data_IF_089039339567
#
_entry.id   IF_089039339567
#
_cell.length_a   1.000
_cell.length_b   1.000
_cell.length_c   1.000
_cell.angle_alpha   90.00
_cell.angle_beta   90.00
_cell.angle_gamma   90.00
#
_symmetry.space_group_name_H-M   'P 1'
#
loop_
_entity.id
_entity.type
_entity.pdbx_description
1 polymer ?
#
# COMPACT_ATOMS: atom_id res chain seq x y z
N UNK A 1 3.07 -7.74 1.12
CA UNK A 1 2.63 -6.54 1.72
C UNK A 1 3.51 -5.17 1.80
N UNK A 2 3.73 -4.05 0.90
CA UNK A 2 4.73 -2.81 1.50
C UNK A 2 3.87 -2.21 2.92
N UNK A 3 4.42 -1.25 3.13
CA UNK A 3 4.07 -0.52 4.20
C UNK A 3 3.32 0.24 3.73
N UNK A 4 2.55 1.02 4.30
CA UNK A 4 1.30 2.58 4.28
C UNK A 4 1.90 3.24 3.14
N UNK A 5 3.35 3.76 4.15
CA UNK A 5 3.93 4.32 3.03
C UNK A 5 4.89 4.47 1.74
N UNK A 6 4.90 3.02 1.49
CA UNK A 6 5.52 2.76 0.26
C UNK A 6 4.02 3.07 -0.91
N UNK A 7 3.09 2.36 -0.40
CA UNK A 7 1.83 2.66 -1.56
C UNK A 7 1.81 4.10 -1.63
N UNK A 8 1.83 5.12 -0.39
CA UNK A 8 1.38 6.43 -0.93
C UNK A 8 2.47 6.96 -1.63
N UNK A 9 3.92 6.67 -1.42
CA UNK A 9 5.07 7.05 -2.91
C UNK A 9 4.79 6.27 -4.04
N UNK A 10 3.91 5.30 -3.98
CA UNK A 10 4.12 4.76 -5.74
C UNK A 10 2.86 5.64 -6.09
N UNK A 11 1.49 6.08 -5.25
CA UNK A 11 0.36 6.64 -5.59
C UNK A 11 1.14 8.44 -5.81
N UNK A 12 2.22 9.12 -4.98
CA UNK A 12 2.97 10.19 -5.24
C UNK A 12 3.73 10.20 -6.98
N UNK A 13 4.15 8.54 -7.20
CA UNK A 13 4.67 8.54 -8.56
C UNK A 13 3.95 8.39 -9.50
N UNK A 14 2.46 7.86 -9.42
CA UNK A 14 0.97 7.79 -10.46
C UNK A 14 1.02 9.44 -10.66
N UNK A 15 0.68 10.07 -9.83
CA UNK A 15 0.13 11.65 -9.55
C UNK A 15 1.13 12.44 -8.51
N UNK A 16 1.74 13.27 -8.34
CA UNK A 16 1.69 14.05 -7.31
C UNK A 16 1.37 15.23 -6.61
N UNK A 17 -0.02 15.28 -7.25
CA UNK A 17 -0.87 16.65 -7.00
C UNK A 17 -2.36 15.94 -7.38
N UNK A 18 -2.26 14.26 -6.67
CA UNK A 18 -3.83 13.37 -6.61
C UNK A 18 -4.79 14.10 -5.35
N UNK A 19 -5.88 13.77 -5.80
CA UNK A 19 -6.74 14.34 -4.38
C UNK A 19 -6.58 13.34 -3.21
N UNK A 20 -6.66 14.16 -1.89
CA UNK A 20 -7.11 13.39 -1.06
C UNK A 20 -7.59 11.61 -1.12
N UNK A 21 -8.98 11.66 -1.26
CA UNK A 21 -9.80 10.84 -1.91
C UNK A 21 -8.53 9.46 -2.74
N UNK A 22 -8.04 10.17 -3.54
CA UNK A 22 -6.76 9.09 -4.20
C UNK A 22 -5.90 8.60 -3.37
N UNK A 23 -5.07 8.85 -2.59
CA UNK A 23 -3.99 8.72 -1.47
C UNK A 23 -4.89 7.74 -0.10
N UNK A 24 -6.74 8.14 0.11
CA UNK A 24 -7.33 7.51 1.16
C UNK A 24 -7.30 6.14 -0.08
N UNK A 25 -7.78 6.10 -1.01
CA UNK A 25 -7.90 4.62 -1.92
C UNK A 25 -6.60 3.46 -2.25
N UNK A 26 -5.31 4.23 -1.73
CA UNK A 26 -3.79 4.01 -1.81
C UNK A 26 -3.87 3.73 -0.44
N UNK A 27 -4.69 3.17 0.64
CA UNK A 27 -4.44 2.70 1.69
C UNK A 27 -6.09 2.02 2.45
N UNK A 28 -6.92 2.01 1.47
CA UNK A 28 -8.14 1.19 1.55
C UNK A 28 -7.86 0.24 1.83
N UNK A 29 -7.14 -0.78 1.56
CA UNK A 29 -7.18 -2.08 1.02
C UNK A 29 -6.63 -2.99 2.03
N UNK A 30 -5.77 -1.90 2.92
CA UNK A 30 -4.84 -2.06 3.99
C UNK A 30 -5.73 -2.49 5.44
N UNK A 31 -6.79 -1.44 5.43
CA UNK A 31 -7.75 -1.37 6.40
C UNK A 31 -8.53 -2.70 7.28
N UNK A 32 -8.23 -4.23 6.20
CA UNK A 32 -8.63 -5.48 6.62
C UNK A 32 -7.52 -5.83 7.57
N UNK A 33 -8.19 -6.16 8.67
CA UNK A 33 -6.67 -6.29 9.73
C UNK A 33 -7.10 -7.89 10.14
N UNK A 34 -8.49 -8.82 9.67
CA UNK A 34 -8.09 -10.12 9.58
C UNK A 34 -7.52 -10.95 8.66
N UNK A 35 -7.09 -11.69 9.10
CA UNK A 35 -5.54 -12.47 8.00
C UNK A 35 -6.23 -13.03 7.22
N UNK A 36 -7.18 -14.13 6.91
CA UNK A 36 -8.11 -14.84 6.20
C UNK A 36 -8.70 -14.25 5.44
N UNK A 37 -9.65 -12.78 6.01
CA UNK A 37 -10.24 -11.88 5.28
C UNK A 37 -9.38 -11.12 4.04
N UNK A 38 -8.17 -10.51 4.82
CA UNK A 38 -7.46 -9.49 4.24
C UNK A 38 -6.97 -10.33 3.17
N UNK A 39 -6.30 -11.55 3.07
CA UNK A 39 -5.84 -12.08 2.06
C UNK A 39 -7.00 -12.58 0.75
N UNK A 40 -8.14 -12.68 1.15
CA UNK A 40 -8.91 -12.81 0.30
C UNK A 40 -9.20 -11.15 -0.56
N UNK A 41 -9.25 -10.46 0.22
CA UNK A 41 -9.40 -9.15 -0.98
C UNK A 41 -8.58 -8.60 -1.40
N UNK A 42 -7.08 -9.20 -0.92
CA UNK A 42 -5.75 -9.37 -1.60
C UNK A 42 -5.88 -10.00 -2.50
N UNK A 43 -6.48 -10.71 -3.13
CA UNK A 43 -6.11 -11.65 -4.15
C UNK A 43 -5.26 -12.95 -3.96
N UNK A 44 -4.76 -12.95 -2.84
CA UNK A 44 -3.63 -13.79 -2.50
C UNK A 44 -4.29 -15.66 -2.47
N UNK A 45 -5.50 -15.63 -2.13
CA UNK A 45 -6.39 -17.08 -2.14
C UNK A 45 -6.56 -17.45 -3.85
N UNK A 46 -6.56 -16.73 -4.81
CA UNK A 46 -6.29 -17.00 -5.87
C UNK A 46 -5.20 -17.27 -6.73
N UNK A 47 -5.42 -18.54 -7.11
CA UNK A 47 -4.62 -18.95 -8.11
C UNK A 47 -3.34 -18.12 -9.10
N UNK A 48 -4.43 -16.84 -9.81
CA UNK A 48 -3.99 -16.46 -10.70
C UNK A 48 -4.40 -15.37 -10.34
N UNK A 49 -3.55 -13.97 -9.66
CA UNK A 49 -3.36 -13.27 -8.89
C UNK A 49 -3.97 -11.71 -9.77
N UNK A 50 -2.75 -11.78 -11.09
CA UNK A 50 -3.08 -10.97 -12.03
C UNK A 50 -4.40 -10.61 -12.96
N UNK A 51 -4.81 -11.89 -13.02
CA UNK A 51 -5.87 -12.28 -13.79
C UNK A 51 -7.61 -11.92 -12.59
N UNK A 52 -7.10 -11.85 -11.93
CA UNK A 52 -7.71 -11.72 -10.46
C UNK A 52 -7.93 -9.97 -10.69
N UNK A 53 -7.05 -8.98 -11.04
CA UNK A 53 -6.81 -7.90 -10.62
C UNK A 53 -7.56 -7.34 -12.09
N UNK A 54 -7.20 -8.18 -13.37
CA UNK A 54 -7.68 -7.88 -14.54
C UNK A 54 -9.39 -7.80 -14.30
N UNK A 55 -10.13 -8.71 -13.60
CA UNK A 55 -11.45 -9.14 -13.79
C UNK A 55 -11.71 -7.99 -12.69
N UNK A 56 -11.14 -7.46 -11.54
CA UNK A 56 -11.31 -6.15 -10.81
C UNK A 56 -11.27 -5.13 -11.49
N UNK A 57 -10.46 -4.55 -12.42
CA UNK A 57 -10.32 -3.66 -13.52
C UNK A 57 -11.35 -3.11 -14.59
N UNK A 58 -12.09 -4.42 -15.03
CA UNK A 58 -13.41 -4.51 -15.87
C UNK A 58 -14.28 -3.99 -15.22
N UNK A 59 -14.60 -4.28 -13.88
CA UNK A 59 -15.72 -3.75 -12.80
C UNK A 59 -15.60 -2.53 -12.49
N UNK A 60 -14.49 -1.73 -12.35
CA UNK A 60 -14.02 -0.39 -11.70
C UNK A 60 -14.30 0.70 -12.72
N UNK A 61 -14.66 2.29 -11.58
CA UNK A 61 -14.69 2.77 -13.09
C UNK A 61 -13.47 4.28 -12.55
N UNK A 62 -12.15 3.57 -13.59
CA UNK A 62 -11.28 4.39 -13.36
C UNK A 62 -10.95 5.62 -13.46
N UNK A 63 -12.04 6.54 -13.64
CA UNK A 63 -12.13 7.67 -13.76
C UNK A 63 -12.06 8.41 -12.44
N UNK A 64 -12.75 7.43 -11.58
CA UNK A 64 -12.48 7.69 -9.81
C UNK A 64 -11.35 7.69 -9.57
N UNK A 65 -10.90 8.55 -8.94
CA UNK A 65 -9.62 8.99 -8.20
C UNK A 65 -9.18 7.22 -7.43
N UNK A 66 -10.16 7.35 -6.44
CA UNK A 66 -10.56 6.19 -5.42
C UNK A 66 -10.35 5.17 -5.79
N UNK A 67 -10.81 5.11 -6.98
CA UNK A 67 -11.19 3.22 -7.48
C UNK A 67 -10.02 2.85 -8.10
N UNK A 68 -9.58 3.64 -8.99
CA UNK A 68 -7.84 3.68 -9.35
C UNK A 68 -6.74 3.38 -8.61
N UNK A 69 -6.95 4.19 -7.59
CA UNK A 69 -6.27 3.80 -6.32
C UNK A 69 -6.49 2.87 -5.45
N UNK A 70 -7.44 2.10 -5.15
CA UNK A 70 -7.56 0.66 -4.55
C UNK A 70 -6.66 -0.28 -5.96
N UNK A 71 -6.82 -0.13 -6.92
CA UNK A 71 -6.58 -0.89 -7.91
C UNK A 71 -4.88 -1.04 -8.18
N UNK A 72 -4.22 0.26 -7.65
CA UNK A 72 -2.94 0.42 -7.85
C UNK A 72 -2.44 0.20 -6.62
N UNK A 73 -2.81 0.14 -5.54
CA UNK A 73 -2.57 -0.60 -4.22
C UNK A 73 -2.69 -2.07 -3.95
N UNK A 74 -3.27 -2.91 -5.18
CA UNK A 74 -3.75 -4.01 -5.09
C UNK A 74 -2.54 -4.75 -5.37
N UNK A 75 -2.18 -3.84 -7.28
CA UNK A 75 -1.35 -3.97 -8.05
C UNK A 75 0.12 -4.03 -7.22
N UNK A 76 0.34 -3.32 -6.69
CA UNK A 76 1.95 -2.99 -5.56
C UNK A 76 2.13 -3.68 -4.65
N UNK A 77 0.68 -4.57 -4.34
CA UNK A 77 1.20 -6.04 -3.52
C UNK A 77 1.21 -6.89 -4.29
N UNK A 78 1.05 -6.76 -5.42
CA UNK A 78 1.45 -8.26 -6.38
C UNK A 78 2.56 -8.15 -6.43
N UNK A 79 3.41 -6.97 -7.31
CA UNK A 79 4.92 -7.41 -7.33
C UNK A 79 5.51 -7.23 -6.11
N UNK A 80 5.03 -6.44 -5.10
CA UNK A 80 5.80 -6.56 -3.62
C UNK A 80 5.71 -8.16 -3.18
N UNK A 81 5.00 -8.91 -3.46
CA UNK A 81 4.75 -9.96 -3.26
C UNK A 81 5.24 -11.21 -4.39
N UNK A 82 5.58 -11.01 -5.36
CA UNK A 82 6.42 -11.30 -6.72
C UNK A 82 8.07 -10.86 -6.30
N UNK A 83 7.87 -10.21 -5.98
CA UNK A 83 9.53 -9.49 -6.22
C UNK A 83 10.50 -9.48 -5.13
N UNK A 84 9.93 -8.75 -4.01
CA UNK A 84 10.35 -8.68 -2.62
C UNK A 84 10.25 -10.29 -2.09
N UNK A 85 8.84 -9.98 -1.55
CA UNK A 85 8.34 -11.78 -1.11
C UNK A 85 9.16 -12.76 -1.36
N UNK A 86 9.48 -12.90 -2.67
CA UNK A 86 9.71 -14.31 -2.98
C UNK A 86 11.39 -14.48 -3.07
N UNK A 87 12.34 -13.17 -3.08
CA UNK A 87 13.27 -13.04 -3.07
C UNK A 87 13.84 -12.78 -1.88
N UNK A 88 12.75 -12.37 -0.74
CA UNK A 88 12.92 -12.35 0.76
C UNK A 88 12.63 -13.81 1.08
N UNK A 89 12.04 -14.32 0.86
CA UNK A 89 11.00 -15.65 1.97
C UNK A 89 12.27 -17.03 1.54
N UNK A 90 12.93 -16.92 -0.39
CA UNK A 90 13.64 -17.88 -0.24
C UNK A 90 15.19 -17.81 0.15
N UNK A 91 15.53 -16.56 0.93
CA UNK A 91 16.57 -16.66 1.66
C UNK A 91 16.80 -15.98 3.06
N UNK A 92 15.70 -15.47 3.40
CA UNK A 92 16.04 -14.95 4.89
C UNK A 92 15.15 -15.54 5.92
N UNK A 93 14.06 -15.84 5.58
CA UNK A 93 12.36 -16.27 6.46
C UNK A 93 12.39 -17.88 5.83
N UNK A 94 12.54 -19.07 6.38
CA UNK A 94 12.66 -20.29 6.09
C UNK A 94 11.60 -20.80 6.63
N UNK A 95 10.28 -20.43 6.86
CA UNK A 95 8.91 -20.24 7.50
C UNK A 95 9.25 -20.28 8.12
N UNK A 96 10.46 -19.68 9.27
CA UNK A 96 10.64 -19.04 10.66
C UNK A 96 9.69 -17.63 11.24
N UNK A 97 8.75 -18.09 11.58
CA UNK A 97 8.23 -17.12 12.18
C UNK A 97 8.58 -15.60 13.19
N UNK A 98 10.13 -15.90 13.47
CA UNK A 98 10.54 -14.71 14.45
C UNK A 98 11.47 -13.60 13.01
N UNK A 99 12.01 -14.76 12.02
CA UNK A 99 12.18 -13.91 10.86
C UNK A 99 11.42 -13.54 9.95
N UNK A 100 10.00 -13.54 10.21
CA UNK A 100 8.95 -13.13 9.40
C UNK A 100 8.71 -12.15 9.97
N UNK A 101 8.80 -11.86 11.55
CA UNK A 101 8.93 -10.11 12.57
C UNK A 101 9.34 -9.60 12.24
N UNK A 102 10.63 -10.01 11.86
CA UNK A 102 12.04 -9.22 11.63
C UNK A 102 11.60 -8.63 10.43
N UNK A 103 11.51 -9.06 8.98
CA UNK A 103 10.88 -8.60 8.03
C UNK A 103 10.03 -7.65 8.01
N UNK A 104 8.71 -8.22 8.59
CA UNK A 104 7.63 -7.17 9.15
C UNK A 104 7.86 -5.82 9.80
N UNK A 105 8.93 -6.06 10.41
CA UNK A 105 9.49 -5.23 11.57
C UNK A 105 10.04 -3.53 10.38
N UNK A 106 10.98 -4.81 9.19
CA UNK A 106 11.89 -3.81 8.72
C UNK A 106 10.78 -2.87 7.52
N UNK A 107 9.70 -3.43 6.78
CA UNK A 107 9.01 -2.76 6.13
C UNK A 107 8.08 -1.51 7.25
N UNK A 108 8.01 -1.89 8.69
CA UNK A 108 7.22 -0.76 9.34
C UNK A 108 8.75 0.23 9.44
N UNK A 109 10.44 0.20 10.16
CA UNK A 109 11.26 0.86 9.77
C UNK A 109 11.32 1.94 8.18
N UNK A 110 11.37 1.18 7.72
CA UNK A 110 11.28 1.95 6.12
C UNK A 110 10.26 2.32 5.86
N UNK A 111 8.76 2.44 6.52
CA UNK A 111 8.01 3.15 6.14
C UNK A 111 7.84 4.75 6.78
N UNK A 112 8.30 4.36 8.69
CA UNK A 112 8.68 5.19 9.28
C UNK A 112 9.65 6.35 8.40
N UNK A 113 10.68 5.92 8.38
CA UNK A 113 11.57 6.77 7.40
C UNK A 113 11.36 7.37 6.52
N UNK A 114 10.74 6.74 5.83
CA UNK A 114 9.87 7.69 4.62
C UNK A 114 8.46 8.77 5.02
N UNK A 115 8.15 8.53 5.78
CA UNK A 115 7.31 9.42 6.37
C UNK A 115 8.45 10.47 6.91
N UNK A 116 9.86 10.45 7.56
CA UNK A 116 9.96 11.90 7.83
C UNK A 116 11.08 12.67 7.18
N UNK A 117 11.28 11.79 5.84
CA UNK A 117 12.53 12.30 5.23
C UNK A 117 11.25 12.95 3.67
N UNK A 118 10.03 13.20 3.59
CA UNK A 118 9.44 13.66 2.48
C UNK A 118 8.26 15.06 3.51
N UNK A 119 8.57 15.68 2.91
CA UNK A 119 8.03 16.88 3.50
C UNK A 119 6.33 17.38 3.75
N UNK A 120 5.95 16.44 2.68
CA UNK A 120 4.83 16.63 2.19
C UNK A 120 4.12 15.89 3.33
N UNK A 121 4.19 14.81 3.65
CA UNK A 121 3.94 13.47 4.58
C UNK A 121 2.64 14.01 5.36
N UNK A 122 3.43 14.90 6.36
CA UNK A 122 2.74 15.22 7.50
C UNK A 122 1.39 15.85 7.25
N UNK A 123 1.40 16.71 5.89
CA UNK A 123 0.09 17.39 5.75
C UNK A 123 -0.71 16.50 5.16
N UNK A 124 -0.06 15.23 4.29
CA UNK A 124 -0.92 14.27 3.20
C UNK A 124 -1.59 13.65 4.25
N UNK A 125 -1.03 12.92 5.71
CA UNK A 125 -1.27 12.27 6.64
C UNK A 125 -2.80 12.80 7.58
N UNK A 126 -2.24 14.82 7.73
CA UNK A 126 -3.64 15.23 8.24
C UNK A 126 -4.52 15.25 7.81
N UNK A 127 -4.35 15.52 5.99
CA UNK A 127 -5.70 15.90 4.85
C UNK A 127 -6.42 14.46 5.09
N UNK A 128 -5.83 13.56 5.14
CA UNK A 128 -6.39 12.14 4.81
C UNK A 128 -7.30 12.06 6.39
N UNK A 129 -6.95 11.81 7.26
CA UNK A 129 -7.42 12.39 8.82
C UNK A 129 -8.46 12.89 8.97
N UNK A 130 -8.59 14.35 8.27
CA UNK A 130 -9.50 15.47 8.25
C UNK A 130 -10.50 14.62 7.32
N UNK A 131 -10.40 14.24 6.62
CA UNK A 131 -11.24 14.18 5.20
C UNK A 131 -12.46 13.59 6.30
N UNK A 132 -13.80 14.21 5.64
CA UNK A 132 -15.04 13.33 5.97
C UNK A 132 -15.46 11.54 5.76
N UNK A 133 -15.57 10.96 6.34
CA UNK A 133 -15.61 9.80 6.63
C UNK A 133 -17.62 9.48 5.63
N UNK A 134 -18.36 10.34 6.04
CA UNK A 134 -19.41 9.76 5.12
C UNK A 134 -19.46 9.94 3.23
N UNK A 135 -17.85 10.91 3.29
CA UNK A 135 -17.50 11.07 1.41
C UNK A 135 -16.87 9.85 0.98
N UNK A 136 -16.19 8.55 2.17
CA UNK A 136 -15.57 7.43 1.44
C UNK A 136 -16.78 6.50 0.78
N UNK A 137 -16.29 6.38 -0.66
CA UNK A 137 -17.19 5.30 -1.82
C UNK A 137 -17.07 4.15 -0.84
N UNK A 138 -18.93 3.58 -0.69
CA UNK A 138 -18.88 2.15 -0.81
C UNK A 138 -18.32 1.26 -1.48
N UNK A 139 -17.06 0.83 -1.49
CA UNK A 139 -16.86 -0.13 -2.74
C UNK A 139 -15.72 -1.47 -1.73
N UNK A 140 -16.08 -2.58 -2.64
CA UNK A 140 -15.51 -3.55 -2.32
C UNK A 140 -15.10 -3.82 -1.24
N UNK A 141 -16.15 -3.48 -0.51
CA UNK A 141 -16.31 -4.22 1.10
C UNK A 141 -15.18 -3.43 2.56
N UNK A 142 -14.72 -2.88 1.54
CA UNK A 142 -13.75 -1.93 2.90
C UNK A 142 -14.88 -0.76 3.60
N UNK A 143 -14.83 -1.34 4.94
CA UNK A 143 -15.68 -0.25 5.81
C UNK A 143 -14.75 1.04 5.52
N UNK A 144 -16.11 2.24 5.48
CA UNK A 144 -15.38 3.51 5.44
C UNK A 144 -14.59 3.93 7.03
N UNK A 145 -15.76 3.59 8.02
CA UNK A 145 -14.83 3.95 9.81
C UNK A 145 -13.53 2.64 10.14
N UNK A 146 -13.70 1.67 9.03
CA UNK A 146 -12.30 1.24 9.41
C UNK A 146 -10.90 1.37 8.73
N UNK A 147 -11.42 2.04 7.68
CA UNK A 147 -10.18 3.17 6.80
C UNK A 147 -9.75 4.00 7.43
N UNK A 148 -10.78 4.86 7.73
CA UNK A 148 -10.31 5.87 8.93
C UNK A 148 -9.33 5.43 10.06
N UNK A 149 -9.73 4.52 10.88
CA UNK A 149 -9.47 4.12 11.78
C UNK A 149 -8.09 3.70 11.53
N UNK A 150 -7.73 3.16 10.57
CA UNK A 150 -6.46 2.69 10.06
C UNK A 150 -5.44 4.11 9.72
N UNK A 151 -6.36 4.62 8.92
CA UNK A 151 -5.23 5.88 8.94
C UNK A 151 -4.99 7.22 10.22
N UNK A 152 -6.10 7.43 11.09
CA UNK A 152 -5.05 7.64 12.17
C UNK A 152 -4.40 6.96 12.96
N UNK A 153 -4.56 5.46 12.89
CA UNK A 153 -3.47 4.90 13.96
C UNK A 153 -1.99 4.69 13.06
N UNK A 154 -2.09 4.73 12.06
CA UNK A 154 -0.63 4.94 11.59
C UNK A 154 0.00 5.94 11.22
N UNK A 155 -0.84 6.81 10.92
CA UNK A 155 -0.61 8.44 11.23
C UNK A 155 0.21 8.86 12.51
N UNK A 156 -1.09 8.19 13.96
CA UNK A 156 -0.21 8.25 14.92
C UNK A 156 1.28 7.89 15.06
N UNK A 157 1.41 6.46 14.89
CA UNK A 157 2.57 5.72 15.19
C UNK A 157 3.53 6.38 14.27
N UNK A 158 3.66 7.18 12.78
CA UNK A 158 4.53 7.62 12.03
C UNK A 158 5.55 8.81 12.64
N UNK A 159 4.04 9.69 13.12
CA UNK A 159 4.36 10.97 13.91
C UNK A 159 4.99 10.29 15.40
N UNK A 160 4.94 8.94 16.17
CA UNK A 160 5.30 9.05 17.77
C UNK A 160 6.75 8.21 17.27
N UNK A 161 6.84 7.79 16.24
CA UNK A 161 8.28 7.17 16.22
C UNK A 161 9.05 7.95 14.99
N UNK A 162 10.55 7.41 15.10
CA UNK A 162 11.74 7.64 14.26
C UNK A 162 12.43 6.77 14.29
N UNK A 163 12.61 5.68 13.26
CA UNK A 163 13.05 4.72 13.37
C UNK A 163 14.55 4.49 12.45
N UNK A 164 14.80 5.75 11.69
CA UNK A 164 15.90 5.94 11.08
C UNK A 164 15.86 5.25 9.61
N UNK A 165 16.83 4.69 8.48
CA UNK A 165 16.77 4.42 7.61
C UNK A 165 16.95 2.46 7.74
N UNK A 166 15.79 1.19 6.73
CA UNK A 166 16.22 0.63 7.45
C UNK A 166 17.20 -0.28 6.90
N UNK A 167 17.98 -1.12 6.69
CA UNK A 167 19.06 -2.10 6.83
C UNK A 167 19.21 -2.70 5.24
N UNK A 168 17.59 -3.46 5.33
CA UNK A 168 17.29 -4.03 4.87
C UNK A 168 16.66 -4.18 3.34
N UNK A 169 15.55 -2.93 3.71
CA UNK A 169 14.91 -2.02 2.24
C UNK A 169 15.47 -1.19 2.56
N UNK A 170 16.53 -0.65 1.58
CA UNK A 170 17.34 0.59 1.32
C UNK A 170 16.27 1.64 0.64
N UNK A 171 16.78 2.51 0.85
CA UNK A 171 15.48 3.99 0.27
C UNK A 171 15.96 3.99 -1.27
N UNK A 172 17.47 3.47 -2.27
CA UNK A 172 17.40 3.18 -3.35
C UNK A 172 16.59 1.59 -4.08
N UNK A 173 16.17 0.69 -3.30
CA UNK A 173 15.25 -0.65 -3.51
C UNK A 173 13.87 0.15 -3.49
N UNK A 174 13.86 0.61 -2.74
CA UNK A 174 12.46 1.55 -2.15
C UNK A 174 12.03 2.13 -3.73
N UNK A 175 12.60 2.84 -4.00
CA UNK A 175 12.96 3.78 -4.92
C UNK A 175 12.87 2.66 -6.55
N UNK A 176 13.31 2.39 -6.59
CA UNK A 176 13.26 1.40 -7.68
C UNK A 176 11.94 0.54 -8.01
N UNK A 177 11.71 -0.16 -6.43
CA UNK A 177 10.45 -1.01 -6.23
C UNK A 177 9.43 -0.04 -6.97
N UNK A 178 9.38 1.44 -6.35
CA UNK A 178 8.33 2.28 -6.85
C UNK A 178 8.26 2.90 -8.64
N UNK A 179 9.45 3.20 -8.55
CA UNK A 179 9.41 3.16 -10.27
C UNK A 179 8.58 1.89 -11.12
N UNK A 180 9.48 1.33 -10.86
CA UNK A 180 9.31 -0.42 -11.70
C UNK A 180 7.61 -0.61 -11.59
N UNK A 181 6.94 -0.79 -10.48
CA UNK A 181 5.81 -0.80 -9.85
C UNK A 181 4.89 0.20 -10.98
N UNK A 182 5.31 1.48 -10.81
CA UNK A 182 4.48 2.13 -11.30
C UNK A 182 4.30 2.27 -12.75
N UNK A 183 5.49 2.37 -13.21
CA UNK A 183 5.83 2.09 -15.02
C UNK A 183 4.95 1.17 -15.36
N UNK A 184 5.46 -0.50 -14.64
CA UNK A 184 3.98 -1.46 -15.32
C UNK A 184 2.73 -1.37 -14.61
N UNK A 185 1.88 -0.55 -14.23
CA UNK A 185 0.94 -0.82 -13.84
C UNK A 185 0.30 0.68 -14.83
N UNK A 186 1.07 1.53 -15.21
CA UNK A 186 0.82 2.50 -16.28
C UNK A 186 0.66 1.78 -17.76
N UNK A 187 2.00 0.88 -18.12
CA UNK A 187 1.25 0.04 -19.39
C UNK A 187 0.32 -1.17 -19.14
N UNK A 188 -0.08 -1.53 -18.08
CA UNK A 188 -1.13 -2.92 -18.11
C UNK A 188 -2.52 -1.90 -17.68
N UNK A 189 -2.30 -0.90 -17.22
CA UNK A 189 -3.81 -0.18 -17.28
C UNK A 189 -4.44 -0.06 -18.74
N UNK A 190 -3.29 -0.15 -19.51
CA UNK A 190 -3.81 0.36 -21.15
C UNK A 190 -4.01 -0.69 -21.95
N UNK A 191 -3.87 -2.28 -21.62
CA UNK A 191 -4.10 -3.20 -21.69
C UNK A 191 -5.17 -4.04 -22.05
#
# INVERSE_FOLDING_TARGET
>A
MPSSMIHLLTGKEIDANASTLFYIGCLAPDCIEERGFKDHHHFRDRKDRLEALHELKEKLDLADPYQYAILLHLYADLKWDEETCTRFRKHFYKDDVFEFQKYRKEIGVVGNYFYHIYPWNPKLWKDMEDFPVEKYPEIYDFPADKIHEFIVRQGKWHTENNTGPSKIFTADFIKYFVGNTTFEFRKWIKE
#
